data_IF_840283739073
#
_entry.id   IF_840283739073
#
_cell.length_a   1.000
_cell.length_b   1.000
_cell.length_c   1.000
_cell.angle_alpha   90.00
_cell.angle_beta   90.00
_cell.angle_gamma   90.00
#
_symmetry.space_group_name_H-M   'P 1'
#
loop_
_entity.id
_entity.type
_entity.pdbx_description
1 polymer ?
#
# COMPACT_ATOMS: atom_id res chain seq x y z
N UNK A 1 -22.47 11.11 -16.29
CA UNK A 1 -22.70 10.29 -17.41
C UNK A 1 -22.21 10.93 -18.91
N UNK A 2 -21.44 12.90 -18.90
CA UNK A 2 -20.59 13.12 -19.40
C UNK A 2 -19.43 12.84 -19.50
N UNK A 3 -19.03 12.82 -18.58
CA UNK A 3 -17.69 12.79 -18.46
C UNK A 3 -16.42 11.58 -18.66
N UNK A 4 -17.82 10.68 -18.90
CA UNK A 4 -17.25 8.92 -19.37
C UNK A 4 -17.31 8.91 -21.02
N UNK A 5 -17.42 10.40 -21.95
CA UNK A 5 -17.58 9.70 -23.37
C UNK A 5 -16.36 10.50 -24.29
N UNK A 6 -15.08 11.39 -23.54
CA UNK A 6 -14.39 11.77 -23.78
C UNK A 6 -13.00 10.62 -23.80
N UNK A 7 -12.88 9.96 -22.65
CA UNK A 7 -11.70 9.06 -22.09
C UNK A 7 -12.07 7.59 -23.01
N UNK A 8 -13.52 7.40 -23.38
CA UNK A 8 -13.59 6.26 -23.81
C UNK A 8 -13.62 6.56 -25.26
N UNK A 9 -13.14 7.80 -26.21
CA UNK A 9 -12.89 8.18 -27.81
C UNK A 9 -11.84 8.46 -28.25
N UNK A 10 -10.76 8.65 -27.38
CA UNK A 10 -9.36 8.64 -27.67
C UNK A 10 -9.27 7.24 -27.04
N UNK A 11 -9.13 6.35 -25.78
CA UNK A 11 -8.99 5.04 -26.10
C UNK A 11 -9.57 4.03 -27.22
N UNK A 12 -10.90 4.44 -27.41
CA UNK A 12 -11.26 3.58 -28.79
C UNK A 12 -10.68 3.85 -30.02
N UNK A 13 -10.11 5.42 -30.48
CA UNK A 13 -9.27 6.20 -31.64
C UNK A 13 -7.83 5.10 -31.43
N UNK A 14 -7.21 4.79 -30.37
CA UNK A 14 -5.72 4.56 -30.16
C UNK A 14 -6.08 3.00 -30.04
N UNK A 15 -7.24 2.35 -29.91
CA UNK A 15 -7.92 1.05 -30.41
C UNK A 15 -8.06 0.48 -31.49
N UNK A 16 -8.47 1.11 -32.29
CA UNK A 16 -9.05 1.62 -33.73
C UNK A 16 -7.41 1.59 -34.55
N UNK A 17 -7.18 2.39 -34.34
CA UNK A 17 -5.48 2.44 -34.98
C UNK A 17 -4.37 1.52 -34.83
N UNK A 18 -4.66 0.52 -33.87
CA UNK A 18 -3.89 -0.78 -33.51
C UNK A 18 -2.69 -0.34 -32.50
N UNK A 19 -2.76 0.71 -31.54
CA UNK A 19 -1.54 1.34 -30.75
C UNK A 19 -1.70 0.75 -29.41
N UNK A 20 -3.38 0.46 -29.25
CA UNK A 20 -4.20 0.19 -27.86
C UNK A 20 -4.58 -1.23 -28.06
N UNK A 21 -4.74 -2.15 -26.87
CA UNK A 21 -5.55 -3.22 -26.54
C UNK A 21 -4.71 -4.30 -27.64
N UNK A 22 -5.48 -5.61 -26.55
CA UNK A 22 -4.51 -6.87 -26.82
C UNK A 22 -5.34 -7.29 -28.50
N UNK A 23 -4.04 -8.15 -29.34
CA UNK A 23 -4.51 -8.53 -30.34
C UNK A 23 -3.45 -10.29 -30.26
N UNK A 24 -4.10 -11.12 -30.39
CA UNK A 24 -3.49 -12.66 -30.77
C UNK A 24 -2.45 -12.67 -31.52
N UNK A 25 -2.22 -11.54 -32.71
CA UNK A 25 -1.33 -11.91 -33.51
C UNK A 25 -0.67 -10.55 -33.51
N UNK A 26 -0.86 -9.60 -32.82
CA UNK A 26 0.15 -8.74 -32.54
C UNK A 26 0.23 -8.18 -30.64
N UNK A 27 0.11 -9.03 -30.13
CA UNK A 27 1.15 -8.98 -28.72
C UNK A 27 2.26 -7.57 -29.49
N UNK A 28 2.35 -6.68 -28.06
CA UNK A 28 3.14 -5.56 -28.76
C UNK A 28 4.64 -6.37 -28.25
N UNK A 29 5.19 -6.91 -29.39
CA UNK A 29 6.73 -7.08 -29.64
C UNK A 29 6.57 -8.73 -28.92
N UNK A 30 5.65 -9.25 -29.00
CA UNK A 30 6.15 -10.46 -28.02
C UNK A 30 6.63 -10.24 -26.31
N UNK A 31 6.33 -9.30 -26.01
CA UNK A 31 6.54 -8.98 -24.96
C UNK A 31 6.35 -9.91 -23.74
N UNK A 32 6.40 -10.24 -22.77
CA UNK A 32 6.23 -11.17 -21.51
C UNK A 32 5.31 -10.57 -20.70
N UNK A 33 4.08 -11.20 -20.52
CA UNK A 33 2.61 -10.77 -19.32
C UNK A 33 3.42 -10.29 -18.31
N UNK A 34 4.33 -10.44 -17.56
CA UNK A 34 5.50 -10.15 -16.43
C UNK A 34 5.60 -8.89 -17.03
N UNK A 35 6.46 -8.66 -17.60
CA UNK A 35 7.24 -7.24 -18.10
C UNK A 35 6.41 -6.22 -17.68
N UNK A 36 5.45 -6.64 -18.46
CA UNK A 36 4.13 -5.27 -18.43
C UNK A 36 3.85 -5.21 -17.01
N UNK A 37 3.56 -5.77 -16.21
CA UNK A 37 2.85 -5.29 -14.57
C UNK A 37 4.66 -4.88 -14.13
N UNK A 38 5.57 -5.39 -14.81
CA UNK A 38 6.76 -4.65 -13.95
C UNK A 38 6.73 -3.28 -14.40
N UNK A 39 6.52 -2.94 -16.02
CA UNK A 39 6.90 -1.81 -16.57
C UNK A 39 5.81 -0.74 -16.02
N UNK A 40 4.31 -1.15 -15.49
CA UNK A 40 3.52 -0.69 -14.36
C UNK A 40 3.88 -0.05 -13.02
N UNK A 41 4.29 -0.92 -12.35
CA UNK A 41 4.79 -0.69 -11.41
C UNK A 41 5.71 0.43 -11.25
N UNK A 42 6.92 0.52 -12.09
CA UNK A 42 8.14 0.95 -11.87
C UNK A 42 7.84 2.30 -12.80
N UNK A 43 6.61 2.60 -14.00
CA UNK A 43 6.03 4.05 -14.19
C UNK A 43 5.61 4.65 -13.07
N UNK A 44 4.80 3.69 -12.49
CA UNK A 44 4.38 4.32 -11.12
C UNK A 44 5.02 4.93 -10.05
N UNK A 45 6.35 4.04 -9.67
CA UNK A 45 7.17 4.50 -9.38
C UNK A 45 8.08 6.12 -9.62
N UNK A 46 8.23 6.17 -11.01
CA UNK A 46 8.72 6.84 -11.30
C UNK A 46 7.97 8.40 -11.47
N UNK A 47 7.05 8.50 -11.34
CA UNK A 47 5.78 8.84 -11.75
C UNK A 47 5.98 9.77 -10.26
N UNK A 48 5.59 8.88 -9.42
CA UNK A 48 5.67 9.23 -8.38
C UNK A 48 6.73 9.97 -7.56
N UNK A 49 7.96 9.36 -7.74
CA UNK A 49 9.25 10.01 -7.62
C UNK A 49 9.33 11.47 -8.19
N UNK A 50 8.79 11.92 -9.49
CA UNK A 50 8.96 13.04 -10.46
C UNK A 50 7.90 13.65 -9.19
N UNK A 51 6.65 13.68 -9.08
CA UNK A 51 6.09 14.24 -8.52
C UNK A 51 6.69 14.61 -6.94
N UNK A 52 6.91 13.80 -6.51
CA UNK A 52 7.96 14.31 -5.20
C UNK A 52 8.79 15.15 -5.57
N UNK A 53 9.39 15.01 -6.10
CA UNK A 53 10.56 16.30 -6.73
C UNK A 53 10.14 17.72 -7.20
N UNK A 54 8.83 17.68 -8.12
CA UNK A 54 8.05 18.52 -7.64
C UNK A 54 7.78 19.63 -6.40
N UNK A 55 7.59 18.66 -5.90
CA UNK A 55 6.92 19.26 -4.23
C UNK A 55 7.85 19.85 -4.10
N UNK A 56 9.15 19.36 -3.84
CA UNK A 56 10.54 19.79 -2.97
C UNK A 56 10.81 20.65 -3.97
N UNK A 57 10.55 20.71 -5.27
CA UNK A 57 10.83 22.15 -6.13
C UNK A 57 10.54 23.52 -5.92
N UNK A 58 9.07 23.18 -5.74
CA UNK A 58 8.09 24.28 -6.10
C UNK A 58 6.80 24.80 -4.85
N UNK A 59 7.32 24.00 -3.73
CA UNK A 59 6.66 24.26 -2.13
C UNK A 59 7.84 24.88 -1.34
N UNK A 60 7.51 25.74 -1.17
CA UNK A 60 8.33 26.42 -0.25
C UNK A 60 8.99 26.11 1.41
N UNK A 61 9.71 25.69 1.58
CA UNK A 61 10.54 24.73 2.54
C UNK A 61 9.81 25.75 4.11
N UNK A 62 9.09 26.96 3.84
CA UNK A 62 8.26 27.73 5.14
C UNK A 62 6.89 26.89 5.31
N UNK A 63 6.11 25.86 4.38
CA UNK A 63 5.24 25.52 4.47
C UNK A 63 5.50 24.00 4.75
N UNK A 64 5.98 23.70 5.95
CA UNK A 64 6.45 21.89 5.80
C UNK A 64 4.47 21.12 5.85
N UNK A 65 3.73 21.33 6.68
CA UNK A 65 3.05 20.78 7.00
C UNK A 65 2.15 20.76 5.60
N UNK A 66 2.12 21.70 4.51
CA UNK A 66 1.67 21.74 2.88
C UNK A 66 2.21 20.25 2.60
N UNK A 67 3.99 20.38 2.66
CA UNK A 67 4.70 19.48 1.83
C UNK A 67 4.59 18.14 2.75
N UNK A 68 4.49 17.91 4.01
CA UNK A 68 4.14 16.85 4.66
C UNK A 68 2.64 16.16 4.02
N UNK A 69 1.39 16.73 4.20
CA UNK A 69 0.36 16.18 3.32
C UNK A 69 0.83 16.05 1.94
N UNK A 70 1.35 16.36 1.23
CA UNK A 70 1.58 16.40 -0.15
C UNK A 70 2.52 14.47 -0.35
N UNK A 71 3.28 14.93 0.43
CA UNK A 71 4.49 13.36 0.51
C UNK A 71 3.47 12.33 1.04
N UNK A 72 2.33 12.46 2.21
CA UNK A 72 1.80 11.27 2.35
C UNK A 72 0.42 10.52 0.98
N UNK A 73 0.00 12.24 0.59
CA UNK A 73 -0.47 12.02 -0.47
C UNK A 73 -0.16 10.87 -2.03
N UNK A 74 1.12 11.27 -1.97
CA UNK A 74 1.76 11.10 -3.40
C UNK A 74 2.04 9.24 -2.77
N UNK A 75 3.05 8.88 -1.68
CA UNK A 75 2.65 7.78 -0.87
C UNK A 75 1.96 7.07 -1.23
N UNK A 76 0.88 7.25 -0.29
CA UNK A 76 -0.43 6.05 -0.43
C UNK A 76 -0.59 6.12 -1.90
N UNK A 77 -0.55 6.92 -2.83
CA UNK A 77 -1.21 6.72 -4.29
C UNK A 77 -0.40 5.95 -4.81
N UNK A 78 1.24 5.97 -4.63
CA UNK A 78 2.18 5.16 -5.07
C UNK A 78 2.05 3.57 -4.74
N UNK A 79 1.77 3.11 -3.03
CA UNK A 79 2.00 2.25 -2.38
C UNK A 79 0.69 1.39 -3.03
N UNK A 80 -0.69 2.30 -3.55
CA UNK A 80 -2.37 1.49 -3.43
C UNK A 80 -1.75 0.82 -4.96
N UNK A 81 -1.37 1.56 -6.17
CA UNK A 81 -0.95 1.84 -7.53
C UNK A 81 -0.59 0.34 -7.22
N UNK A 82 0.99 0.46 -6.87
CA UNK A 82 1.49 -0.66 -7.05
C UNK A 82 1.05 -1.99 -6.66
N UNK A 83 0.10 -2.27 -5.37
CA UNK A 83 -0.40 -2.82 -4.73
C UNK A 83 -1.20 -4.05 -5.69
N UNK A 84 -2.13 -2.58 -6.81
CA UNK A 84 -3.24 -3.16 -7.46
C UNK A 84 -2.66 -4.01 -8.89
N UNK A 85 -1.16 -3.31 -9.08
CA UNK A 85 -0.85 -4.30 -10.27
C UNK A 85 -0.33 -5.48 -9.28
N UNK A 86 0.06 -5.82 -8.06
CA UNK A 86 0.42 -6.77 -7.32
C UNK A 86 -0.49 -8.07 -7.13
N UNK A 87 -1.91 -7.34 -7.28
CA UNK A 87 -3.11 -8.47 -7.76
C UNK A 87 -2.52 -9.20 -9.04
N UNK A 88 -2.58 -8.15 -10.22
CA UNK A 88 -2.38 -8.86 -11.47
C UNK A 88 -1.25 -10.18 -11.56
N UNK A 89 -0.30 -9.51 -10.57
CA UNK A 89 0.92 -10.83 -10.30
C UNK A 89 0.80 -12.00 -9.50
N UNK A 90 -0.42 -11.50 -8.46
CA UNK A 90 -0.57 -13.06 -7.69
C UNK A 90 -1.20 -13.79 -8.57
N UNK A 91 -2.39 -13.13 -9.24
CA UNK A 91 -3.36 -13.99 -9.85
C UNK A 91 -3.03 -14.60 -10.88
N UNK A 92 -1.25 -14.52 -11.83
CA UNK A 92 -1.21 -15.23 -12.53
C UNK A 92 0.08 -15.78 -12.79
N UNK A 93 0.94 -15.77 -11.70
CA UNK A 93 2.10 -15.91 -11.03
C UNK A 93 2.74 -16.56 -9.61
N UNK A 94 1.40 -16.59 -8.89
CA UNK A 94 1.23 -17.07 -7.80
C UNK A 94 1.74 -15.93 -6.54
N UNK A 95 1.38 -16.35 -5.31
CA UNK A 95 2.05 -16.12 -3.82
C UNK A 95 3.20 -15.62 -3.89
N UNK A 96 4.14 -16.32 -4.34
CA UNK A 96 5.78 -16.38 -4.49
C UNK A 96 6.38 -15.32 -5.20
N UNK A 97 5.98 -15.09 -6.49
CA UNK A 97 5.88 -13.66 -7.12
C UNK A 97 5.74 -12.60 -6.83
N UNK A 98 4.07 -12.81 -5.89
CA UNK A 98 4.23 -11.60 -5.47
C UNK A 98 4.14 -11.25 -4.23
N UNK A 99 5.29 -12.01 -3.25
CA UNK A 99 6.00 -11.79 -2.05
C UNK A 99 7.35 -11.32 -2.49
N UNK A 100 8.12 -11.46 -3.44
CA UNK A 100 9.28 -10.79 -4.24
C UNK A 100 8.95 -9.27 -4.37
N UNK A 101 8.29 -9.10 -5.34
CA UNK A 101 7.47 -7.89 -5.31
C UNK A 101 7.09 -6.93 -4.34
N UNK A 102 6.64 -7.41 -3.66
CA UNK A 102 6.10 -6.74 -2.03
C UNK A 102 7.53 -6.51 -1.57
N UNK A 103 8.13 -7.68 -1.57
CA UNK A 103 9.30 -7.75 -0.32
C UNK A 103 10.96 -6.21 -1.53
N UNK A 104 10.72 -6.13 -2.44
CA UNK A 104 11.37 -5.10 -3.30
C UNK A 104 10.76 -3.94 -3.05
N UNK A 105 9.10 -4.34 -3.19
CA UNK A 105 8.65 -2.60 -2.86
C UNK A 105 8.75 -2.24 -1.37
N UNK A 106 8.99 -3.09 -0.29
CA UNK A 106 8.68 -2.51 0.81
C UNK A 106 10.18 -2.39 1.09
N UNK A 107 10.79 -2.33 0.93
CA UNK A 107 12.37 -1.67 0.68
C UNK A 107 12.66 -0.69 0.59
N UNK A 108 11.80 -0.56 -0.74
CA UNK A 108 12.13 0.73 -1.18
C UNK A 108 10.75 1.82 -0.80
N UNK A 109 9.76 1.66 -0.24
CA UNK A 109 9.24 2.68 0.62
C UNK A 109 9.61 3.29 1.57
N UNK A 110 10.25 1.98 2.41
CA UNK A 110 11.27 1.93 3.88
C UNK A 110 12.22 3.05 3.51
N UNK A 111 13.32 3.66 2.46
CA UNK A 111 13.84 4.06 1.92
C UNK A 111 13.40 5.63 1.45
N UNK A 112 12.67 6.28 0.58
CA UNK A 112 12.17 6.83 -0.50
C UNK A 112 11.19 7.66 0.75
N UNK A 113 9.82 7.23 1.18
CA UNK A 113 9.04 8.81 1.82
C UNK A 113 9.25 9.15 2.73
N UNK A 114 10.47 8.75 3.45
CA UNK A 114 11.22 9.64 5.21
C UNK A 114 9.97 9.58 5.78
N UNK A 115 8.91 10.37 6.42
CA UNK A 115 8.21 10.83 7.67
C UNK A 115 6.63 10.34 6.86
N UNK A 116 6.67 10.26 5.50
CA UNK A 116 5.29 9.89 5.30
C UNK A 116 4.85 8.58 5.35
N UNK A 117 3.79 8.20 5.89
CA UNK A 117 3.55 7.29 6.56
C UNK A 117 2.72 6.09 5.33
N UNK A 118 2.13 7.05 4.55
CA UNK A 118 1.22 5.90 3.42
C UNK A 118 0.26 5.11 4.64
N UNK A 119 -0.22 5.45 5.85
CA UNK A 119 -0.80 4.20 6.57
C UNK A 119 -1.55 5.18 7.83
N UNK A 120 -2.92 4.94 7.88
CA UNK A 120 -3.92 5.25 8.69
C UNK A 120 -3.56 5.18 10.52
N UNK A 121 -3.17 3.90 10.58
CA UNK A 121 -2.98 3.97 12.37
C UNK A 121 -1.81 5.33 12.43
N UNK A 122 -0.69 4.96 11.70
CA UNK A 122 0.68 5.80 12.18
C UNK A 122 0.41 6.90 12.74
N UNK A 123 -0.53 8.16 12.03
CA UNK A 123 -0.46 8.90 12.72
C UNK A 123 -1.23 9.39 13.67
N UNK A 124 -2.20 7.84 14.21
CA UNK A 124 -2.55 7.71 15.71
C UNK A 124 -1.63 7.33 16.53
N UNK A 125 -0.59 6.51 16.09
CA UNK A 125 0.70 6.02 16.77
C UNK A 125 1.06 7.38 17.57
N UNK A 126 1.24 8.37 16.26
CA UNK A 126 2.43 9.33 17.03
C UNK A 126 1.31 10.46 18.19
N UNK A 127 -0.25 10.13 18.42
CA UNK A 127 -1.26 10.84 19.28
C UNK A 127 -0.78 9.81 20.30
N UNK A 128 -0.78 8.64 20.48
CA UNK A 128 -0.37 7.41 21.43
C UNK A 128 0.70 7.74 22.15
N UNK A 129 1.56 8.26 21.79
CA UNK A 129 3.33 8.84 21.77
C UNK A 129 3.11 9.72 22.31
N UNK A 130 2.60 10.67 22.50
CA UNK A 130 1.96 12.49 22.59
C UNK A 130 2.98 12.97 21.70
N UNK A 131 3.09 12.86 20.19
CA UNK A 131 3.79 13.53 19.27
C UNK A 131 3.39 14.23 18.46
N UNK A 132 1.80 14.13 18.21
CA UNK A 132 1.19 14.64 17.34
C UNK A 132 -0.16 14.64 17.81
N UNK A 133 -1.02 16.01 17.67
CA UNK A 133 -2.62 16.48 17.81
C UNK A 133 -3.31 15.74 17.02
N UNK A 134 -4.50 15.81 17.70
CA UNK A 134 -5.90 14.89 16.62
C UNK A 134 -6.19 15.61 15.18
N UNK A 135 -6.04 17.10 15.35
CA UNK A 135 -6.51 17.47 14.66
C UNK A 135 -5.23 16.78 13.16
N UNK A 136 -4.30 16.94 13.38
CA UNK A 136 -3.62 16.92 12.39
C UNK A 136 -2.90 15.63 11.89
N UNK A 137 -3.59 14.40 12.87
CA UNK A 137 -3.39 13.24 12.13
C UNK A 137 -4.97 12.70 11.61
N UNK A 138 -5.85 13.64 11.56
CA UNK A 138 -7.29 13.57 10.94
C UNK A 138 -7.27 14.57 9.60
N UNK A 139 -6.36 15.64 9.41
CA UNK A 139 -5.78 15.86 7.79
C UNK A 139 -5.22 15.39 7.06
N UNK A 140 -3.88 13.85 7.79
CA UNK A 140 -3.42 12.81 7.06
C UNK A 140 -3.74 11.72 6.92
N UNK A 141 -5.15 11.31 7.57
CA UNK A 141 -5.73 10.24 7.34
C UNK A 141 -6.67 10.40 5.87
N UNK A 142 -7.36 12.14 6.37
CA UNK A 142 -7.68 12.04 5.13
C UNK A 142 -7.27 12.45 3.72
N UNK A 143 -6.06 12.68 4.00
CA UNK A 143 -5.13 13.06 2.73
C UNK A 143 -4.77 11.74 2.18
N UNK A 144 -4.34 11.06 2.93
CA UNK A 144 -4.58 9.33 2.20
C UNK A 144 -5.39 8.31 2.29
N UNK A 145 -6.54 8.51 2.32
CA UNK A 145 -7.77 8.24 1.54
C UNK A 145 -8.52 9.00 0.64
N UNK A 146 -8.31 9.87 0.50
CA UNK A 146 -8.75 11.03 -1.15
C UNK A 146 -7.57 10.33 -1.99
N UNK A 147 -6.07 10.19 -1.64
CA UNK A 147 -4.97 9.51 -1.89
C UNK A 147 -5.63 8.01 -2.55
N UNK A 148 -6.12 7.03 -2.25
CA UNK A 148 -6.23 5.58 -2.18
C UNK A 148 -7.67 5.68 -2.46
N UNK A 149 -8.55 6.45 -2.48
CA UNK A 149 -9.87 6.87 -3.49
C UNK A 149 -9.44 7.01 -5.25
N UNK A 150 -8.48 7.95 -5.20
CA UNK A 150 -7.76 8.32 -6.69
C UNK A 150 -7.32 7.42 -6.84
N UNK A 151 -6.53 6.40 -6.23
CA UNK A 151 -5.65 5.45 -7.26
C UNK A 151 -6.27 4.43 -8.06
N UNK A 152 -7.87 4.28 -7.30
CA UNK A 152 -8.73 3.36 -8.25
C UNK A 152 -8.78 3.79 -10.30
N UNK A 153 -9.11 5.42 -9.97
CA UNK A 153 -9.28 5.84 -11.38
C UNK A 153 -8.16 6.06 -12.09
N UNK A 154 -7.07 5.89 -11.30
CA UNK A 154 -5.80 5.83 -12.17
C UNK A 154 -5.11 4.73 -12.89
N UNK A 155 -5.56 3.50 -12.07
CA UNK A 155 -5.26 2.42 -12.34
C UNK A 155 -6.26 1.98 -13.24
N UNK A 156 -7.37 2.20 -13.45
CA UNK A 156 -8.44 1.76 -14.52
C UNK A 156 -7.84 2.52 -15.62
N UNK A 157 -7.59 3.71 -15.82
CA UNK A 157 -6.89 4.12 -16.98
C UNK A 157 -5.70 3.41 -17.73
N UNK A 158 -4.58 3.18 -16.52
CA UNK A 158 -3.43 1.71 -16.79
C UNK A 158 -4.11 0.70 -17.33
N UNK A 159 -4.76 0.17 -16.44
CA UNK A 159 -5.33 -1.07 -17.29
C UNK A 159 -6.41 -0.72 -18.59
N UNK A 160 -6.94 -0.10 -18.73
CA UNK A 160 -8.08 0.22 -20.01
C UNK A 160 -6.63 -0.44 -21.28
N UNK A 161 -5.70 -0.04 -21.18
CA UNK A 161 -5.08 0.38 -22.40
C UNK A 161 -4.82 -1.23 -22.77
N UNK A 162 -5.21 -2.46 -22.02
CA UNK A 162 -5.41 -3.97 -22.46
C UNK A 162 -3.75 -4.05 -22.99
N UNK A 163 -2.56 -3.95 -22.56
CA UNK A 163 -1.36 -3.98 -23.31
C UNK A 163 -1.15 -5.79 -23.46
N UNK A 164 -1.97 -6.41 -22.38
CA UNK A 164 -1.58 -8.11 -22.59
C UNK A 164 -2.46 -8.54 -21.67
N UNK A 165 -3.26 -9.93 -21.95
CA UNK A 165 -4.05 -10.95 -21.76
C UNK A 165 -4.48 -10.58 -20.49
N UNK A 166 -3.46 -10.71 -19.24
CA UNK A 166 -3.77 -10.50 -18.40
C UNK A 166 -4.61 -9.33 -17.67
N UNK A 167 -4.57 -8.45 -18.10
CA UNK A 167 -5.06 -6.85 -18.37
C UNK A 167 -6.24 -6.44 -18.84
N UNK A 168 -6.72 -7.91 -19.95
CA UNK A 168 -7.82 -7.80 -20.39
C UNK A 168 -9.23 -7.43 -19.29
N UNK A 169 -9.87 -6.19 -19.46
CA UNK A 169 -10.79 -6.37 -18.85
C UNK A 169 -10.76 -6.18 -17.45
N UNK A 170 -9.86 -6.20 -16.81
CA UNK A 170 -9.45 -5.59 -15.43
C UNK A 170 -9.80 -4.23 -15.19
N UNK A 171 -9.90 -3.22 -15.70
CA UNK A 171 -10.08 -1.98 -15.82
C UNK A 171 -11.70 -1.69 -15.48
N UNK A 172 -12.20 -2.62 -15.72
CA UNK A 172 -14.36 -2.45 -15.70
C UNK A 172 -14.51 -4.15 -15.18
N UNK A 173 -14.07 -5.27 -14.85
CA UNK A 173 -14.23 -6.43 -13.61
C UNK A 173 -14.71 -5.83 -12.24
N UNK A 174 -15.40 -6.35 -11.74
CA UNK A 174 -16.33 -6.27 -10.50
C UNK A 174 -15.16 -6.91 -9.38
N UNK A 175 -14.63 -6.39 -8.55
CA UNK A 175 -14.01 -6.77 -7.91
C UNK A 175 -14.21 -7.71 -6.40
N UNK A 176 -13.57 -8.50 -5.96
CA UNK A 176 -13.87 -9.89 -4.76
C UNK A 176 -13.25 -9.04 -4.06
N UNK A 177 -13.77 -9.16 -3.06
CA UNK A 177 -13.31 -9.11 -1.74
C UNK A 177 -12.01 -10.33 -1.22
N UNK A 178 -11.12 -10.14 -0.30
CA UNK A 178 -10.24 -10.79 0.02
C UNK A 178 -10.35 -11.68 1.00
N UNK A 179 -11.16 -11.05 1.45
CA UNK A 179 -11.66 -11.77 3.44
C UNK A 179 -12.09 -13.57 2.85
N UNK A 180 -11.44 -14.06 3.57
CA UNK A 180 -11.97 -15.41 3.52
C UNK A 180 -11.92 -16.38 4.66
N UNK A 181 -12.18 -15.86 5.54
CA UNK A 181 -12.36 -16.31 7.20
C UNK A 181 -13.67 -15.19 7.53
N UNK A 182 -14.40 -15.61 8.70
CA UNK A 182 -15.46 -14.80 9.01
C UNK A 182 -15.21 -13.50 9.67
N UNK A 183 -15.26 -12.73 9.76
CA UNK A 183 -15.60 -11.21 10.07
C UNK A 183 -14.28 -11.14 11.66
N UNK A 184 -15.02 -11.84 12.57
CA UNK A 184 -14.40 -11.10 14.02
C UNK A 184 -12.95 -12.32 13.81
N UNK A 185 -12.61 -13.46 12.90
CA UNK A 185 -11.47 -13.88 12.59
C UNK A 185 -10.75 -13.43 11.91
N UNK A 186 -11.08 -12.83 11.02
CA UNK A 186 -10.33 -12.08 9.86
C UNK A 186 -9.67 -10.51 10.64
N UNK A 187 -10.60 -9.66 11.30
CA UNK A 187 -10.12 -8.84 12.41
C UNK A 187 -9.16 -9.21 13.40
N UNK A 188 -9.21 -10.78 13.97
CA UNK A 188 -8.12 -11.09 15.03
C UNK A 188 -6.64 -11.38 13.99
N UNK A 189 -7.16 -11.65 12.72
CA UNK A 189 -5.54 -12.08 11.68
C UNK A 189 -5.16 -10.43 11.67
N UNK A 190 -5.63 -9.63 11.18
CA UNK A 190 -5.16 -8.15 10.85
C UNK A 190 -4.71 -7.93 12.71
N UNK A 191 -5.13 -7.56 13.67
CA UNK A 191 -4.65 -7.04 14.85
C UNK A 191 -3.41 -7.92 14.88
N UNK A 192 -3.51 -9.32 15.07
CA UNK A 192 -2.63 -9.59 15.34
C UNK A 192 -0.94 -9.69 14.63
N UNK A 193 -1.41 -9.26 13.07
CA UNK A 193 -0.18 -9.67 12.50
C UNK A 193 0.11 -8.13 12.13
N UNK A 194 -0.32 -7.09 12.39
CA UNK A 194 -0.18 -5.72 12.46
C UNK A 194 0.59 -5.93 13.82
N UNK A 195 0.09 -6.08 14.65
CA UNK A 195 0.70 -5.97 15.97
C UNK A 195 2.14 -6.36 15.98
N UNK A 196 2.46 -7.33 15.33
CA UNK A 196 3.32 -8.44 14.89
C UNK A 196 4.91 -7.25 14.50
N UNK A 197 4.06 -6.82 13.18
CA UNK A 197 4.70 -5.98 12.31
C UNK A 197 5.39 -4.30 12.65
N UNK A 198 4.28 -3.71 13.80
CA UNK A 198 4.85 -2.79 14.23
C UNK A 198 5.55 -3.13 15.52
N UNK A 199 5.79 -3.94 16.32
CA UNK A 199 6.24 -4.66 16.92
C UNK A 199 8.15 -4.28 16.98
N UNK A 200 7.68 -5.74 15.47
CA UNK A 200 9.39 -5.63 15.05
C UNK A 200 10.28 -4.60 14.77
N UNK A 201 9.25 -3.49 13.75
CA UNK A 201 9.41 -2.20 13.33
C UNK A 201 10.08 -1.39 14.11
N UNK A 202 9.50 -1.37 15.38
CA UNK A 202 9.57 -0.35 16.51
C UNK A 202 11.53 -0.47 17.22
N UNK A 203 11.25 -2.05 17.71
CA UNK A 203 12.51 -2.60 17.91
C UNK A 203 13.61 -2.42 17.01
N UNK A 204 13.20 -2.53 15.55
CA UNK A 204 14.70 -2.59 14.92
C UNK A 204 15.08 -1.05 14.58
N UNK A 205 13.98 -0.31 14.67
CA UNK A 205 14.09 1.40 14.94
C UNK A 205 15.41 2.22 15.74
N UNK A 206 14.75 1.19 16.91
CA UNK A 206 15.50 1.65 18.40
C UNK A 206 17.20 0.42 18.21
N UNK A 207 17.40 -0.40 17.54
CA UNK A 207 18.22 -1.09 17.00
C UNK A 207 19.84 -0.21 16.43
N UNK A 208 20.93 -0.70 16.55
CA UNK A 208 21.81 0.02 15.34
C UNK A 208 22.16 -0.74 14.26
N UNK A 209 21.16 -1.81 14.01
CA UNK A 209 21.51 -2.61 12.90
C UNK A 209 21.28 -1.93 11.35
N UNK A 210 22.79 -2.37 11.17
CA UNK A 210 23.11 -1.80 9.81
C UNK A 210 22.11 -1.81 8.78
N UNK A 211 20.89 -3.34 8.45
CA UNK A 211 20.30 -3.34 7.69
C UNK A 211 18.80 -3.43 7.96
N UNK A 212 18.37 -2.71 9.18
CA UNK A 212 17.13 -2.78 9.84
C UNK A 212 16.10 -2.64 9.34
N UNK A 213 16.10 -1.53 7.85
CA UNK A 213 14.79 -1.87 6.88
C UNK A 213 15.08 -3.00 6.12
N UNK A 214 15.78 -3.55 5.74
CA UNK A 214 15.38 -5.23 5.03
C UNK A 214 14.91 -6.11 6.31
N UNK A 215 15.78 -5.84 7.05
CA UNK A 215 14.77 -7.39 7.87
C UNK A 215 13.46 -7.16 8.31
N UNK A 216 13.09 -5.84 8.96
CA UNK A 216 11.72 -5.00 8.78
C UNK A 216 10.80 -5.49 7.21
N UNK A 217 11.25 -5.24 6.22
CA UNK A 217 10.68 -5.36 4.80
C UNK A 217 10.63 -6.91 4.86
N UNK A 218 11.44 -7.90 4.98
CA UNK A 218 11.63 -9.34 5.03
C UNK A 218 10.18 -9.46 5.77
N UNK A 219 10.59 -9.25 7.27
CA UNK A 219 9.48 -9.73 8.35
C UNK A 219 7.79 -9.61 8.34
N UNK A 220 7.95 -8.24 7.33
CA UNK A 220 6.38 -7.52 7.02
C UNK A 220 5.87 -8.51 5.71
N UNK A 221 6.34 -8.96 4.70
CA UNK A 221 6.51 -9.57 3.96
C UNK A 221 5.83 -10.54 4.14
N UNK A 222 6.72 -11.44 5.14
CA UNK A 222 6.35 -12.48 5.49
C UNK A 222 4.79 -12.91 6.47
N UNK A 223 4.60 -11.64 7.56
CA UNK A 223 3.32 -11.22 7.56
C UNK A 223 2.18 -11.41 6.73
N UNK A 224 2.58 -10.46 5.85
CA UNK A 224 1.19 -10.23 4.47
C UNK A 224 1.00 -11.84 4.10
N UNK A 225 2.12 -12.43 3.64
CA UNK A 225 2.15 -14.01 3.02
C UNK A 225 1.33 -14.91 3.94
N UNK A 226 1.93 -14.78 5.53
CA UNK A 226 0.86 -15.46 6.36
C UNK A 226 -0.23 -15.31 6.40
N UNK A 227 -0.69 -13.93 6.42
CA UNK A 227 -2.64 -13.97 6.46
C UNK A 227 -3.26 -14.13 5.11
N UNK A 228 -2.02 -13.81 3.86
CA UNK A 228 -3.24 -13.94 2.54
C UNK A 228 -4.24 -14.58 1.87
N UNK A 229 -4.05 -15.85 2.84
CA UNK A 229 -5.64 -16.86 2.65
C UNK A 229 -6.42 -16.78 3.42
N UNK A 230 -6.30 -15.38 4.08
CA UNK A 230 -7.52 -15.01 5.17
C UNK A 230 -7.80 -13.68 5.12
N UNK A 231 -7.13 -13.06 5.60
CA UNK A 231 -7.69 -11.51 5.04
C UNK A 231 -7.11 -10.80 3.96
N UNK A 232 -5.98 -11.34 3.21
CA UNK A 232 -5.32 -10.70 2.14
C UNK A 232 -4.42 -10.00 2.72
N UNK A 233 -3.93 -9.78 4.35
CA UNK A 233 -2.78 -9.54 4.69
C UNK A 233 -2.51 -8.17 4.58
N UNK A 234 -3.59 -7.34 4.74
CA UNK A 234 -3.35 -5.70 4.29
C UNK A 234 -2.54 -4.72 5.16
N UNK A 235 -2.73 -5.14 6.67
CA UNK A 235 -2.22 -4.29 7.59
C UNK A 235 -2.15 -2.79 7.63
N UNK A 236 -3.36 -2.30 6.44
CA UNK A 236 -3.12 -0.54 6.56
C UNK A 236 -4.41 -0.23 5.88
N UNK A 237 -5.49 0.20 6.82
CA UNK A 237 -6.36 0.81 6.17
C UNK A 237 -6.50 1.09 5.33
N UNK A 238 -5.75 2.33 4.70
CA UNK A 238 -6.10 2.69 3.72
C UNK A 238 -6.07 2.47 2.34
N UNK A 239 -4.75 1.11 2.41
CA UNK A 239 -4.72 0.30 1.14
C UNK A 239 -5.46 -1.10 1.41
N UNK A 240 -6.16 -1.43 2.07
CA UNK A 240 -7.31 -2.23 2.29
C UNK A 240 -8.66 -1.51 1.52
N UNK A 241 -8.69 -0.26 2.02
CA UNK A 241 -9.67 0.83 1.76
C UNK A 241 -9.85 0.61 -0.21
N UNK A 242 -8.30 1.34 -0.80
CA UNK A 242 -8.10 1.47 -1.92
C UNK A 242 -8.51 0.02 -2.84
N UNK A 243 -8.07 -0.70 -2.44
CA UNK A 243 -8.39 -2.38 -2.80
C UNK A 243 -9.65 -3.49 -2.86
N UNK A 244 -9.82 -2.83 -1.96
CA UNK A 244 -11.09 -3.50 -1.90
C UNK A 244 -12.59 -3.09 -0.82
N UNK A 245 -12.87 -1.80 -1.11
CA UNK A 245 -13.69 -1.16 -0.28
C UNK A 245 -14.99 -1.51 -1.41
N UNK A 246 -16.12 -2.09 -1.12
CA UNK A 246 -16.96 -2.07 -1.90
C UNK A 246 -17.01 -3.26 -2.71
N UNK A 247 -15.98 -4.44 -2.80
CA UNK A 247 -16.39 -5.53 -3.77
C UNK A 247 -16.63 -6.99 -3.38
N UNK A 248 -17.33 -7.44 -4.06
CA UNK A 248 -18.20 -8.41 -3.77
C UNK A 248 -17.58 -9.29 -3.20
N UNK A 249 -18.48 -9.81 -1.87
CA UNK A 249 -18.39 -10.76 -0.91
C UNK A 249 -17.71 -10.12 0.52
N UNK A 250 -18.00 -8.73 0.79
CA UNK A 250 -17.63 -8.29 1.80
C UNK A 250 -18.63 -7.11 2.30
N UNK A 251 -19.25 -6.96 3.24
CA UNK A 251 -20.30 -6.04 3.55
C UNK A 251 -19.26 -4.93 4.23
N UNK A 252 -19.80 -3.55 3.79
CA UNK A 252 -19.17 -2.21 4.51
C UNK A 252 -19.02 -2.12 6.38
N UNK A 253 -19.75 -2.83 6.98
CA UNK A 253 -19.40 -3.59 8.40
C UNK A 253 -17.88 -4.12 8.60
N UNK A 254 -18.00 -5.67 8.04
CA UNK A 254 -17.37 -6.53 7.76
C UNK A 254 -15.75 -5.35 7.29
N UNK A 255 -15.51 -4.91 6.26
CA UNK A 255 -14.14 -3.79 5.59
C UNK A 255 -13.69 -3.52 6.77
N UNK A 256 -15.04 -2.44 7.51
CA UNK A 256 -14.13 -1.88 8.83
C UNK A 256 -13.98 -2.03 9.96
N UNK A 257 -14.20 -3.25 9.85
CA UNK A 257 -14.39 -4.23 11.59
C UNK A 257 -12.86 -4.78 11.10
N UNK A 258 -12.57 -5.45 10.34
CA UNK A 258 -11.83 -6.15 9.91
C UNK A 258 -10.25 -5.20 9.34
N UNK A 259 -10.27 -4.44 8.74
CA UNK A 259 -9.00 -3.82 7.61
C UNK A 259 -9.28 -2.52 8.59
N UNK A 260 -9.72 -1.53 9.30
CA UNK A 260 -9.90 -0.44 9.91
C UNK A 260 -9.20 -1.11 11.40
N UNK A 261 -10.29 -1.41 12.76
CA UNK A 261 -10.53 -1.65 13.98
C UNK A 261 -9.24 -2.63 14.25
N UNK A 262 -9.18 -4.06 13.76
CA UNK A 262 -8.12 -4.56 13.31
C UNK A 262 -6.79 -4.09 13.21
N UNK A 263 -6.66 -3.36 12.44
CA UNK A 263 -5.61 -3.04 12.33
C UNK A 263 -5.04 -1.97 13.28
N UNK A 264 -5.80 -1.20 13.99
CA UNK A 264 -5.74 -0.09 14.56
C UNK A 264 -5.38 -0.52 15.94
N UNK A 265 -6.20 -1.86 16.33
CA UNK A 265 -6.10 -2.26 17.68
C UNK A 265 -4.60 -2.96 17.58
N UNK A 266 -4.10 -3.14 16.63
CA UNK A 266 -2.98 -4.02 16.27
C UNK A 266 -2.07 -3.14 16.76
N UNK A 267 -1.93 -1.92 16.10
CA UNK A 267 -0.70 -1.18 16.24
C UNK A 267 -1.16 -0.34 17.88
N UNK A 268 -1.93 -0.26 18.20
CA UNK A 268 -2.38 0.43 19.10
C UNK A 268 -1.60 -0.92 20.57
N UNK A 269 -1.81 -1.88 20.67
CA UNK A 269 -1.33 -2.92 21.48
C UNK A 269 0.41 -3.14 20.96
N UNK A 270 0.44 -2.70 20.44
CA UNK A 270 2.03 -2.72 19.66
C UNK A 270 2.66 -1.60 20.62
N UNK A 271 2.41 -0.52 20.34
CA UNK A 271 2.60 0.64 21.38
C UNK A 271 2.93 0.21 22.70
N UNK A 272 1.47 -0.11 23.13
CA UNK A 272 1.52 -0.13 24.74
C UNK A 272 2.39 -1.66 24.85
N UNK A 273 2.78 -2.59 24.29
CA UNK A 273 3.66 -3.71 24.45
C UNK A 273 5.05 -2.88 24.50
N UNK A 274 5.46 -2.05 23.40
CA UNK A 274 6.87 -1.64 23.30
C UNK A 274 7.24 -0.97 24.38
N UNK A 275 6.07 0.35 24.90
CA UNK A 275 6.58 1.19 26.29
C UNK A 275 6.75 0.26 27.22
N UNK A 276 6.19 -1.14 27.45
CA UNK A 276 6.24 -1.28 28.58
C UNK A 276 7.90 -1.47 29.06
N UNK A 277 8.18 -1.82 30.49
CA UNK A 277 8.89 -1.78 31.48
C UNK A 277 9.91 -3.16 31.11
N UNK A 278 9.44 -4.16 30.66
CA UNK A 278 9.83 -5.64 30.67
C UNK A 278 10.71 -5.46 29.21
N UNK A 279 9.97 -4.83 27.76
CA UNK A 279 10.58 -4.44 26.72
C UNK A 279 11.82 -3.30 26.48
N UNK A 280 11.29 -2.23 27.12
CA UNK A 280 12.34 -1.82 27.53
C UNK A 280 13.62 -1.64 27.95
N UNK A 281 13.68 -1.87 29.18
CA UNK A 281 14.63 -2.75 29.76
C UNK A 281 15.38 -3.74 29.02
N UNK A 282 15.00 -4.81 28.08
CA UNK A 282 15.35 -5.70 27.42
C UNK A 282 16.57 -4.71 25.97
N UNK A 283 15.75 -3.92 25.76
CA UNK A 283 16.14 -3.09 24.21
C UNK A 283 17.50 -2.42 25.27
N UNK A 284 17.25 -1.61 26.66
CA UNK A 284 18.53 -0.89 26.91
C UNK A 284 19.66 -2.17 27.39
N UNK A 285 19.47 -3.23 27.72
CA UNK A 285 20.38 -4.39 28.06
C UNK A 285 21.27 -4.74 27.00
N UNK A 286 20.50 -4.62 25.52
CA UNK A 286 21.30 -5.38 24.47
C UNK A 286 21.89 -4.02 23.97
N UNK A 287 21.74 -2.86 23.83
CA UNK A 287 22.76 -1.64 23.40
C UNK A 287 23.74 -1.60 24.25
N UNK A 288 23.86 -1.45 25.46
CA UNK A 288 24.93 -1.74 26.01
C UNK A 288 25.67 -2.49 25.89
N UNK A 289 25.48 -3.52 25.51
CA UNK A 289 26.54 -5.01 24.80
C UNK A 289 26.66 -4.01 23.76
N UNK A 290 26.70 -3.39 23.20
CA UNK A 290 26.86 -3.25 21.86
C UNK A 290 28.31 -1.85 21.62
N UNK A 291 28.05 -1.22 22.81
CA UNK A 291 28.70 0.20 23.27
C UNK A 291 29.90 -0.10 23.59
#
# INVERSE_FOLDING_TARGET
MAKWAIDRSITRILRKIGILGFNKKRNIYGINPFLISTSYILLTLALAHLARRLVEKYVDDSKETIKNLLFEFIATLELCSCCFELIIVADNWGVFAYAIYLLLLTIWWSSKWGNASACPYAPVEEILEGNRCLKDALKIICTQLAAAFLTFRYIQILWSFELVETHMNKAYEECTADLQVDMISGAIVEATLTCFCRLASKILGETSLKYSNIVDAIFGTLMVVAAFNFSGGYFNPALATSLKFGCIGNSFAEHIVVYWIGAFLGSAIAIIIFNSNIVQNKINTCKSKEE
#
